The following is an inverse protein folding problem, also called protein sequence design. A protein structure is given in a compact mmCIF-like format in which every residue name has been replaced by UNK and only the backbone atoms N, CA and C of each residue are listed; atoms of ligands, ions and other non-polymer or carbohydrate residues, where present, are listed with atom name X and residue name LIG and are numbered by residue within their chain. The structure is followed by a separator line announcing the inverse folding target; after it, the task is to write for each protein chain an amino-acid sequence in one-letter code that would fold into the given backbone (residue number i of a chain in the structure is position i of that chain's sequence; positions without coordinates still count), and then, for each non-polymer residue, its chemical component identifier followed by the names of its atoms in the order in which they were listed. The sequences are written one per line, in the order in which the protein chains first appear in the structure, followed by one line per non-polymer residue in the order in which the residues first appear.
data_IF_950510419844
#
_entry.id   IF_950510419844
#
_cell.length_a   1.000
_cell.length_b   1.000
_cell.length_c   1.000
_cell.angle_alpha   90.00
_cell.angle_beta   90.00
_cell.angle_gamma   90.00
#
_symmetry.space_group_name_H-M   'P 1'
#
loop_
_entity.id
_entity.type
_entity.pdbx_description
1 polymer ?
#
# COMPACT_ATOMS: atom_id res chain seq x y z
N UNK A 1 -19.51 -73.20 10.48
CA UNK A 1 -20.14 -72.04 9.70
C UNK A 1 -19.16 -71.44 10.47
N UNK A 2 -18.29 -70.42 9.36
CA UNK A 2 -17.06 -69.62 10.23
C UNK A 2 -17.43 -68.17 9.57
N UNK A 3 -18.03 -66.94 10.88
CA UNK A 3 -18.50 -65.66 10.38
C UNK A 3 -16.66 -65.45 10.15
N UNK A 4 -16.59 -64.90 9.08
CA UNK A 4 -15.44 -63.60 8.88
C UNK A 4 -15.73 -62.43 9.04
N UNK A 5 -15.27 -61.94 10.20
CA UNK A 5 -15.36 -60.78 10.67
C UNK A 5 -14.91 -59.39 9.51
N UNK A 6 -15.19 -59.10 8.80
CA UNK A 6 -14.71 -58.20 7.25
C UNK A 6 -14.34 -56.42 8.58
N UNK A 7 -13.50 -56.52 9.56
CA UNK A 7 -12.75 -55.22 9.59
C UNK A 7 -12.50 -54.24 8.52
N UNK A 8 -13.45 -52.95 8.57
CA UNK A 8 -13.19 -51.98 7.42
C UNK A 8 -12.70 -50.74 8.22
N UNK A 9 -11.09 -50.88 7.57
CA UNK A 9 -10.75 -49.67 8.07
C UNK A 9 -11.19 -48.33 7.75
N UNK A 10 -11.41 -47.61 7.95
CA UNK A 10 -11.91 -46.06 8.26
C UNK A 10 -10.65 -45.28 8.18
N UNK A 11 -9.80 -44.96 6.94
CA UNK A 11 -8.78 -44.28 6.33
C UNK A 11 -9.52 -42.50 6.61
N UNK A 12 -9.40 -42.29 7.91
CA UNK A 12 -9.95 -41.01 8.18
C UNK A 12 -8.92 -39.85 7.44
N UNK A 13 -8.70 -39.33 6.09
CA UNK A 13 -8.01 -38.41 5.41
C UNK A 13 -8.53 -37.11 5.90
N UNK A 14 -7.57 -36.99 7.29
CA UNK A 14 -7.35 -35.36 7.75
C UNK A 14 -6.83 -34.45 6.78
N UNK A 15 -7.63 -33.68 5.68
CA UNK A 15 -7.56 -32.55 4.85
C UNK A 15 -6.68 -31.61 5.59
N UNK A 16 -5.62 -31.56 5.84
CA UNK A 16 -4.97 -30.08 6.90
C UNK A 16 -5.15 -28.98 5.32
N UNK A 17 -6.03 -28.29 5.85
CA UNK A 17 -6.29 -27.25 4.62
C UNK A 17 -4.82 -26.17 5.47
N UNK A 18 -3.74 -26.73 4.67
CA UNK A 18 -2.80 -25.72 4.48
C UNK A 18 -3.22 -24.02 4.10
N UNK A 19 -4.02 -23.30 4.99
CA UNK A 19 -3.98 -21.99 4.46
C UNK A 19 -2.83 -21.20 4.48
N UNK A 20 -2.18 -21.17 3.56
CA UNK A 20 -1.13 -20.44 3.20
C UNK A 20 -1.28 -19.26 3.90
N UNK A 21 -0.49 -18.61 4.70
CA UNK A 21 -0.61 -17.23 5.67
C UNK A 21 -0.12 -16.60 3.91
N UNK A 22 -0.68 -15.62 3.43
CA UNK A 22 0.04 -14.93 2.44
C UNK A 22 0.87 -14.14 3.48
N UNK A 23 2.08 -14.53 3.39
CA UNK A 23 3.04 -13.56 4.40
C UNK A 23 2.51 -12.32 3.98
N UNK A 24 1.60 -11.13 4.61
CA UNK A 24 1.19 -9.80 4.36
C UNK A 24 2.11 -8.72 4.57
N UNK A 25 2.97 -9.07 3.37
CA UNK A 25 3.88 -7.99 2.76
C UNK A 25 2.96 -6.34 2.59
N UNK A 26 3.69 -5.72 3.69
CA UNK A 26 3.36 -4.08 3.14
C UNK A 26 3.81 -3.63 1.61
N UNK A 27 3.36 -2.94 0.89
CA UNK A 27 3.61 -2.10 -0.24
C UNK A 27 3.50 -0.88 0.60
N UNK A 28 4.59 -0.48 -0.19
CA UNK A 28 5.17 1.08 -0.67
C UNK A 28 4.69 1.58 -2.04
N UNK A 29 3.79 2.49 -2.26
CA UNK A 29 3.70 3.24 -3.74
C UNK A 29 4.47 4.23 -3.45
N UNK A 30 5.26 4.99 -4.32
CA UNK A 30 5.87 6.12 -4.53
C UNK A 30 5.16 6.50 -5.59
N UNK A 31 4.66 7.59 -5.60
CA UNK A 31 4.49 8.71 -6.77
C UNK A 31 4.73 10.09 -6.59
N UNK A 32 5.19 10.23 -7.72
CA UNK A 32 5.93 11.48 -8.10
C UNK A 32 4.57 12.43 -8.95
N UNK A 33 3.91 13.08 -8.26
CA UNK A 33 3.44 14.15 -9.22
C UNK A 33 4.03 15.51 -9.26
N UNK A 34 3.72 15.94 -10.63
CA UNK A 34 4.64 17.56 -11.47
C UNK A 34 3.72 18.23 -12.13
N UNK A 35 3.99 18.85 -11.58
CA UNK A 35 3.00 20.20 -12.57
C UNK A 35 3.71 21.36 -12.68
N UNK A 36 3.65 23.11 -13.59
CA UNK A 36 4.02 23.97 -13.42
C UNK A 36 3.55 24.65 -12.48
N UNK A 37 4.18 26.19 -12.13
CA UNK A 37 3.96 27.43 -11.11
C UNK A 37 3.26 26.46 -9.77
N UNK A 38 3.77 25.77 -9.17
CA UNK A 38 3.72 25.27 -8.07
C UNK A 38 2.55 24.28 -8.06
N UNK A 39 2.07 23.72 -8.99
CA UNK A 39 0.40 23.19 -9.07
C UNK A 39 0.81 22.03 -8.14
N UNK A 40 1.85 21.27 -8.49
CA UNK A 40 1.90 19.93 -7.31
C UNK A 40 1.86 19.99 -6.04
N UNK A 41 2.64 21.32 -5.36
CA UNK A 41 2.30 21.63 -4.11
C UNK A 41 0.96 21.98 -3.98
N UNK A 42 0.60 22.98 -4.57
CA UNK A 42 -1.31 23.01 -4.13
C UNK A 42 -2.47 22.09 -4.24
N UNK A 43 -1.95 21.25 -5.06
CA UNK A 43 -2.18 19.96 -4.94
C UNK A 43 -2.05 19.36 -3.85
N UNK A 44 -1.35 18.69 -3.24
CA UNK A 44 -1.16 18.74 -2.12
C UNK A 44 -1.56 19.24 -0.93
N UNK A 45 -1.89 20.43 -0.78
CA UNK A 45 -2.17 21.30 -0.01
C UNK A 45 -3.59 20.99 0.18
N UNK A 46 -4.11 21.17 -1.06
CA UNK A 46 -6.00 21.04 -1.24
C UNK A 46 -6.45 19.48 -0.53
N UNK A 47 -5.32 18.23 -1.06
CA UNK A 47 -5.98 17.02 -0.86
C UNK A 47 -6.01 16.59 0.78
N UNK A 48 -4.55 17.52 1.77
CA UNK A 48 -4.89 17.53 3.07
C UNK A 48 -6.12 18.45 3.46
N UNK A 49 -5.99 20.16 3.13
CA UNK A 49 -7.25 20.23 3.99
C UNK A 49 -8.57 20.81 3.79
N UNK A 50 -9.03 19.42 2.43
CA UNK A 50 -10.43 19.22 2.34
C UNK A 50 -10.67 18.17 2.93
N UNK A 51 -9.54 17.53 4.06
CA UNK A 51 -10.02 16.31 4.59
C UNK A 51 -9.77 15.39 4.27
N UNK A 52 -9.39 14.68 2.44
CA UNK A 52 -9.64 13.95 1.81
C UNK A 52 -7.84 12.79 2.35
N UNK A 53 -6.87 13.41 2.75
CA UNK A 53 -5.70 12.75 3.51
C UNK A 53 -5.94 12.28 4.79
N UNK A 54 -6.90 12.75 5.66
CA UNK A 54 -6.92 12.29 6.82
C UNK A 54 -8.55 10.81 6.52
N UNK A 55 -9.14 10.92 5.23
CA UNK A 55 -10.17 10.16 4.88
C UNK A 55 -9.40 8.68 4.68
N UNK A 56 -8.40 9.01 3.86
CA UNK A 56 -7.66 7.94 3.07
C UNK A 56 -6.77 7.37 4.45
N UNK A 57 -5.98 7.97 5.89
CA UNK A 57 -5.25 7.22 6.42
C UNK A 57 -6.10 6.53 7.52
N UNK A 58 -7.43 7.08 7.31
CA UNK A 58 -8.59 6.00 8.09
C UNK A 58 -8.79 4.94 7.31
N UNK A 59 -8.39 4.49 6.36
CA UNK A 59 -8.89 3.45 5.73
C UNK A 59 -8.26 2.04 5.99
N UNK A 60 -8.97 1.13 6.30
CA UNK A 60 -7.87 -0.29 6.78
C UNK A 60 -7.02 -0.33 5.74
N UNK A 61 -5.92 -0.51 6.34
CA UNK A 61 -4.87 -0.99 6.22
C UNK A 61 -3.86 -0.07 5.59
N UNK A 62 -4.28 1.52 5.43
CA UNK A 62 -3.68 2.32 5.01
C UNK A 62 -2.58 2.21 6.20
N UNK A 63 -0.88 2.43 5.82
CA UNK A 63 0.41 2.61 7.11
C UNK A 63 0.69 3.63 6.80
N UNK A 64 0.64 4.70 5.56
CA UNK A 64 0.98 6.01 5.17
C UNK A 64 0.58 6.63 4.34
N UNK A 65 0.25 7.76 4.15
CA UNK A 65 -0.19 8.49 3.32
C UNK A 65 0.34 10.38 3.51
N UNK A 66 1.50 9.97 2.83
CA UNK A 66 2.73 11.60 3.30
C UNK A 66 3.37 12.37 1.86
N UNK A 67 2.82 13.50 1.72
CA UNK A 67 3.67 13.76 0.94
C UNK A 67 5.00 14.65 1.46
N UNK A 68 5.82 15.04 0.41
CA UNK A 68 6.94 15.55 0.70
C UNK A 68 7.65 16.35 -0.62
N UNK A 69 8.18 18.00 -0.28
CA UNK A 69 8.25 18.30 -1.61
C UNK A 69 9.69 18.04 -2.20
N UNK A 70 9.97 17.89 -2.94
CA UNK A 70 11.42 18.06 -3.69
C UNK A 70 12.29 18.98 -3.70
N UNK A 71 13.67 19.20 -3.13
CA UNK A 71 14.53 20.05 -2.90
C UNK A 71 14.99 20.65 -3.84
N UNK A 72 15.43 19.81 -5.07
CA UNK A 72 15.65 19.40 -6.18
C UNK A 72 15.27 20.64 -7.17
N UNK A 73 13.62 19.91 -7.25
CA UNK A 73 12.92 20.49 -7.75
C UNK A 73 11.13 21.10 -7.74
N UNK A 74 11.05 22.04 -7.25
CA UNK A 74 9.96 22.23 -6.61
C UNK A 74 8.68 22.43 -7.75
N UNK A 75 8.71 22.21 -8.71
CA UNK A 75 7.49 21.65 -9.42
C UNK A 75 6.72 19.69 -9.21
N UNK A 76 7.79 19.10 -8.34
CA UNK A 76 8.01 17.86 -7.91
C UNK A 76 7.43 17.60 -6.79
N UNK A 77 6.39 16.85 -6.01
CA UNK A 77 6.03 17.11 -4.94
C UNK A 77 5.93 14.67 -5.25
N UNK A 78 6.57 13.87 -4.24
CA UNK A 78 6.22 13.00 -3.66
C UNK A 78 5.22 12.21 -2.49
N UNK A 79 4.63 11.57 -2.95
CA UNK A 79 3.55 11.18 -2.20
C UNK A 79 4.60 9.62 -1.78
N UNK A 80 4.64 9.28 -0.60
CA UNK A 80 4.65 8.02 0.02
C UNK A 80 3.19 7.34 0.55
N UNK A 81 2.71 6.27 -0.30
CA UNK A 81 1.78 5.74 -0.04
C UNK A 81 1.63 4.06 0.05
N UNK A 82 1.53 3.21 1.83
CA UNK A 82 1.80 2.42 1.88
C UNK A 82 1.17 1.63 2.61
N UNK A 83 0.35 0.45 2.57
CA UNK A 83 -1.10 -0.58 2.74
C UNK A 83 0.09 -1.94 3.10
N UNK A 84 -1.07 -2.27 4.08
CA UNK A 84 -0.48 -3.73 4.68
C UNK A 84 -0.94 -4.56 3.71
N UNK A 85 -1.75 -4.91 2.35
CA UNK A 85 -1.78 -5.39 1.77
C UNK A 85 -2.19 -4.93 -0.10
N UNK A 86 -2.23 -5.78 -0.94
CA UNK A 86 -2.95 -5.47 -2.21
C UNK A 86 -4.95 -4.90 -1.62
N UNK A 87 -5.16 -6.14 -1.12
CA UNK A 87 -6.41 -5.71 -1.20
C UNK A 87 -6.99 -4.53 -0.37
N UNK A 88 -5.92 -4.23 0.21
CA UNK A 88 -6.28 -3.00 1.30
C UNK A 88 -5.99 -1.83 0.04
N UNK A 89 -5.48 -1.74 -0.48
CA UNK A 89 -5.10 -0.82 -1.95
C UNK A 89 -6.44 -1.23 -2.96
N UNK A 90 -6.90 -2.54 -3.39
CA UNK A 90 -7.72 -2.53 -4.09
C UNK A 90 -9.19 -2.23 -3.25
N UNK A 91 -9.46 -2.03 -2.06
CA UNK A 91 -10.51 -1.29 -1.37
C UNK A 91 -10.26 -0.02 -1.38
N UNK A 92 -9.17 0.80 -1.53
CA UNK A 92 -8.75 2.35 -1.28
C UNK A 92 -9.27 2.87 -3.05
N UNK A 93 -8.91 1.75 -4.26
CA UNK A 93 -9.08 1.94 -5.42
C UNK A 93 -10.36 2.24 -5.53
N UNK A 94 -11.43 1.32 -4.95
CA UNK A 94 -12.92 1.58 -5.05
C UNK A 94 -13.65 2.35 -4.06
N UNK A 95 -13.07 3.56 -3.28
CA UNK A 95 -13.02 4.74 -2.68
C UNK A 95 -13.81 5.58 -3.43
N UNK A 96 -14.74 6.27 -2.56
CA UNK A 96 -15.35 8.24 -3.03
C UNK A 96 -13.75 9.02 -3.58
N UNK A 97 -12.59 8.59 -2.41
CA UNK A 97 -11.43 9.41 -2.42
C UNK A 97 -10.79 9.31 -3.88
N UNK A 98 -10.84 8.39 -4.91
CA UNK A 98 -10.63 8.14 -6.13
C UNK A 98 -10.99 9.58 -6.87
N UNK A 99 -11.76 9.79 -6.75
CA UNK A 99 -12.88 10.31 -7.81
C UNK A 99 -12.60 12.07 -7.71
N UNK A 100 -12.21 12.01 -5.83
CA UNK A 100 -11.58 13.39 -5.47
C UNK A 100 -10.06 13.92 -6.15
N UNK A 101 -9.41 12.53 -5.50
CA UNK A 101 -8.07 12.58 -6.08
C UNK A 101 -7.86 12.87 -7.89
N UNK A 102 -8.70 12.38 -8.77
CA UNK A 102 -8.62 12.02 -9.85
C UNK A 102 -8.99 13.83 -10.72
N UNK A 103 -10.33 14.31 -9.81
CA UNK A 103 -10.70 15.59 -9.96
C UNK A 103 -9.48 16.50 -9.92
N UNK A 104 -8.75 16.37 -8.69
CA UNK A 104 -7.93 17.79 -8.10
C UNK A 104 -6.71 16.92 -8.95
N UNK A 105 -6.09 16.08 -9.63
CA UNK A 105 -4.93 16.14 -10.73
C UNK A 105 -5.54 16.91 -12.16
N UNK A 106 -6.59 16.42 -12.42
CA UNK A 106 -7.32 17.25 -14.01
C UNK A 106 -7.14 18.84 -13.73
N UNK A 107 -7.77 19.22 -12.27
CA UNK A 107 -7.84 20.67 -11.85
C UNK A 107 -6.19 21.07 -12.00
N UNK A 108 -5.25 20.65 -11.58
CA UNK A 108 -3.96 21.39 -11.23
C UNK A 108 -2.78 20.77 -12.43
N UNK A 109 -3.82 19.71 -13.79
CA UNK A 109 -2.57 19.85 -14.92
C UNK A 109 -1.41 18.77 -14.57
N UNK A 110 -1.75 17.46 -13.26
CA UNK A 110 -0.39 17.20 -13.07
C UNK A 110 -0.06 15.55 -13.94
N UNK A 111 1.05 15.72 -14.12
CA UNK A 111 1.56 14.23 -14.75
C UNK A 111 2.14 13.21 -13.56
N UNK A 112 2.36 12.30 -13.73
CA UNK A 112 2.45 11.29 -11.85
C UNK A 112 3.11 10.28 -12.86
N UNK A 113 4.20 9.94 -12.40
CA UNK A 113 5.15 8.69 -12.29
C UNK A 113 5.06 7.72 -11.27
N UNK A 114 4.93 6.10 -11.23
CA UNK A 114 4.66 4.96 -10.16
C UNK A 114 5.46 4.41 -9.64
N UNK A 115 6.11 4.17 -8.73
CA UNK A 115 7.23 3.29 -8.12
C UNK A 115 6.52 2.16 -7.14
N UNK A 116 6.72 0.91 -7.46
CA UNK A 116 5.98 -0.03 -6.43
C UNK A 116 7.21 -0.49 -5.61
N UNK A 117 7.17 -0.82 -4.07
CA UNK A 117 8.20 -1.67 -3.59
C UNK A 117 7.20 -2.14 -2.42
N UNK A 118 8.41 -3.57 -2.38
CA UNK A 118 8.39 -4.24 -1.16
C UNK A 118 9.29 -4.15 -0.29
N UNK A 119 9.28 -4.22 1.66
CA UNK A 119 10.04 -3.92 1.96
C UNK A 119 11.37 -4.83 2.37
N UNK A 120 12.23 -4.78 2.23
CA UNK A 120 13.24 -5.49 3.05
C UNK A 120 13.75 -5.13 4.22
N UNK A 121 13.22 -6.34 5.11
CA UNK A 121 13.69 -5.94 6.56
C UNK A 121 14.99 -6.96 6.79
N UNK A 122 16.14 -7.24 5.59
CA UNK A 122 16.88 -7.92 5.97
C UNK A 122 18.45 -6.89 5.98
N UNK A 123 18.20 -5.98 6.58
CA UNK A 123 19.32 -4.99 6.77
C UNK A 123 20.64 -5.68 7.58
N UNK A 124 21.66 -5.61 6.72
CA UNK A 124 22.85 -6.61 7.15
C UNK A 124 23.39 -5.95 8.33
N UNK A 125 23.63 -6.53 9.51
CA UNK A 125 24.51 -6.22 10.79
C UNK A 125 25.62 -5.13 10.63
N UNK A 126 26.63 -4.92 9.43
CA UNK A 126 27.48 -4.10 8.89
C UNK A 126 26.92 -2.84 8.53
N UNK A 127 25.14 -2.62 8.27
CA UNK A 127 25.10 -1.41 7.83
C UNK A 127 24.20 -0.85 9.10
N UNK A 128 24.16 -1.40 10.12
CA UNK A 128 23.39 -0.89 11.53
C UNK A 128 24.72 0.26 12.03
N UNK A 129 25.77 0.00 12.00
CA UNK A 129 26.73 1.02 12.49
C UNK A 129 26.65 2.35 11.97
N UNK A 130 25.95 2.58 10.59
CA UNK A 130 25.88 3.99 9.95
C UNK A 130 24.40 4.31 10.82
N UNK A 131 23.23 3.94 11.25
CA UNK A 131 22.15 4.20 11.27
C UNK A 131 22.41 5.17 12.67
N UNK A 132 22.20 6.50 12.93
CA UNK A 132 22.79 6.90 13.92
C UNK A 132 21.02 7.12 15.09
N UNK A 133 21.22 7.17 16.20
CA UNK A 133 19.75 7.04 16.76
C UNK A 133 20.08 8.17 17.64
#
# INVERSE_FOLDING_TARGET
MKLKFLTIFSILALAASVFAESAMSNITVNLRYTGKNGAAKKFAEEMVSSGTVAKIRAEKGNIRYEYFQSLDDPETILLIDAWESQAAIDVHHASPMMKTIAKLRDKYDLKMTVERYTPDNTMPKTDKKFIRK
#
